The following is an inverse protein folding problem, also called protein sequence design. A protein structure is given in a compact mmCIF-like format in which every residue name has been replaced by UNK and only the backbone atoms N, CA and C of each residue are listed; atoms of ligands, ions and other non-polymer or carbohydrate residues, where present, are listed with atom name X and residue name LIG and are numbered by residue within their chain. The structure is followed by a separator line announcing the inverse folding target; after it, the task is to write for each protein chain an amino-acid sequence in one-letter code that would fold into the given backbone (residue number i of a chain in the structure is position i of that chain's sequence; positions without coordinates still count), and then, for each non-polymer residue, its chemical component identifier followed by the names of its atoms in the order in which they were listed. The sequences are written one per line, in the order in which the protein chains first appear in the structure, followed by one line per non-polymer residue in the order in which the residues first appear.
data_IF_656101129549
#
_entry.id   IF_656101129549
#
_cell.length_a   1.000
_cell.length_b   1.000
_cell.length_c   1.000
_cell.angle_alpha   90.00
_cell.angle_beta   90.00
_cell.angle_gamma   90.00
#
_symmetry.space_group_name_H-M   'P 1'
#
loop_
_entity.id
_entity.type
_entity.pdbx_description
1 polymer ?
#
# COMPACT_ATOMS: atom_id res chain seq x y z
N UNK A 1 53.53 37.86 12.59
CA UNK A 1 52.96 36.80 12.60
C UNK A 1 52.01 36.62 11.69
N UNK A 2 52.10 36.73 10.51
CA UNK A 2 50.94 36.76 9.69
C UNK A 2 49.99 35.73 9.08
N UNK A 3 48.90 36.03 8.58
CA UNK A 3 48.02 34.41 8.45
C UNK A 3 48.70 33.78 6.70
N UNK A 4 48.91 32.66 6.55
CA UNK A 4 48.45 32.07 5.49
C UNK A 4 47.69 32.06 4.56
N UNK A 5 47.32 32.18 3.55
CA UNK A 5 45.27 31.75 2.86
C UNK A 5 46.34 30.61 2.14
N UNK A 6 45.58 29.40 1.88
CA UNK A 6 45.60 28.50 1.04
C UNK A 6 44.16 28.80 0.15
N UNK A 7 44.55 28.81 -1.25
CA UNK A 7 43.89 28.39 -2.46
C UNK A 7 43.59 26.83 -2.85
N UNK A 8 42.36 26.25 -2.64
CA UNK A 8 42.66 24.69 -3.39
C UNK A 8 41.59 25.38 -4.87
N UNK A 9 42.05 24.87 -5.86
CA UNK A 9 41.00 25.09 -7.22
C UNK A 9 41.08 23.50 -7.29
N UNK A 10 40.03 23.57 -7.83
CA UNK A 10 39.30 21.94 -8.18
C UNK A 10 38.76 22.11 -9.38
N UNK A 11 39.45 21.31 -10.03
CA UNK A 11 39.37 21.25 -11.83
C UNK A 11 37.86 20.21 -11.68
N UNK A 12 37.14 20.69 -12.71
CA UNK A 12 36.64 19.59 -13.35
C UNK A 12 36.64 18.97 -14.58
N UNK A 13 37.10 17.44 -14.51
CA UNK A 13 37.59 16.38 -15.87
C UNK A 13 35.86 15.79 -16.31
N UNK A 14 35.55 16.00 -17.58
CA UNK A 14 34.36 15.40 -17.61
C UNK A 14 34.63 14.10 -18.60
N UNK A 15 34.96 13.07 -18.21
CA UNK A 15 35.04 11.68 -19.11
C UNK A 15 33.80 11.47 -19.57
N UNK A 16 34.18 11.48 -20.77
CA UNK A 16 33.27 10.52 -21.69
C UNK A 16 33.85 9.13 -22.53
N UNK A 17 33.05 8.37 -22.29
CA UNK A 17 33.17 6.96 -22.83
C UNK A 17 32.81 6.68 -23.85
N UNK A 18 33.27 6.08 -24.89
CA UNK A 18 32.64 5.61 -26.70
C UNK A 18 31.69 4.48 -26.67
N UNK A 19 31.18 4.51 -27.89
CA UNK A 19 30.06 3.74 -28.35
C UNK A 19 31.40 2.61 -29.60
N UNK A 20 30.98 1.70 -29.27
CA UNK A 20 31.14 0.67 -30.34
C UNK A 20 31.83 -0.55 -30.23
N UNK A 21 30.48 -1.63 -30.33
CA UNK A 21 31.10 -2.82 -30.87
C UNK A 21 29.39 -3.29 -31.11
N UNK A 22 29.03 -4.05 -32.39
CA UNK A 22 28.72 -5.38 -32.91
C UNK A 22 28.89 -6.74 -32.67
N UNK A 23 27.81 -7.19 -32.59
CA UNK A 23 27.86 -8.81 -33.11
C UNK A 23 26.64 -9.79 -32.46
N UNK A 24 26.13 -10.42 -33.81
CA UNK A 24 25.45 -11.67 -33.61
C UNK A 24 24.21 -12.15 -33.00
N UNK A 25 23.28 -11.86 -33.95
CA UNK A 25 22.10 -13.43 -33.51
C UNK A 25 22.11 -14.35 -33.18
N UNK A 26 21.85 -15.02 -32.38
CA UNK A 26 21.30 -16.48 -32.30
C UNK A 26 19.99 -16.59 -31.29
N UNK A 27 19.08 -17.53 -31.87
CA UNK A 27 18.00 -18.15 -31.43
C UNK A 27 17.59 -19.51 -31.93
N UNK A 28 17.05 -20.39 -30.96
CA UNK A 28 16.21 -20.39 -30.15
C UNK A 28 16.74 -21.63 -29.21
N UNK A 29 16.68 -21.68 -27.87
CA UNK A 29 16.71 -22.85 -27.52
C UNK A 29 15.33 -22.97 -26.63
N UNK A 30 14.91 -24.23 -26.54
CA UNK A 30 13.10 -23.92 -25.70
C UNK A 30 13.22 -23.79 -24.34
N UNK A 31 12.46 -22.83 -23.74
CA UNK A 31 12.56 -22.92 -22.55
C UNK A 31 11.49 -24.41 -21.58
N UNK A 32 12.49 -25.01 -20.90
CA UNK A 32 11.75 -26.31 -20.12
C UNK A 32 10.58 -25.78 -19.58
N UNK A 33 9.62 -26.20 -18.83
CA UNK A 33 8.58 -26.44 -18.14
C UNK A 33 9.18 -26.21 -16.67
N UNK A 34 9.02 -25.04 -16.31
CA UNK A 34 9.12 -24.42 -14.65
C UNK A 34 7.76 -24.74 -13.99
N UNK A 35 7.33 -25.29 -13.33
CA UNK A 35 5.91 -25.50 -12.67
C UNK A 35 6.45 -25.57 -10.81
N UNK A 36 6.01 -24.53 -10.16
CA UNK A 36 6.00 -23.87 -8.77
C UNK A 36 5.80 -22.56 -8.86
N UNK A 37 4.33 -22.07 -8.94
CA UNK A 37 4.32 -20.80 -8.50
C UNK A 37 3.11 -20.77 -7.49
N UNK A 38 2.34 -21.76 -6.48
CA UNK A 38 1.91 -21.99 -6.27
C UNK A 38 1.45 -21.82 -4.68
N UNK A 39 2.51 -21.04 -4.00
CA UNK A 39 2.84 -21.04 -2.64
C UNK A 39 2.30 -19.13 -2.14
N UNK A 40 2.30 -18.30 -2.60
CA UNK A 40 2.41 -17.18 -2.51
C UNK A 40 0.96 -16.69 -2.75
N UNK A 41 -0.44 -17.18 -1.83
CA UNK A 41 -1.15 -16.66 -1.58
C UNK A 41 -1.59 -15.32 -1.39
N UNK A 42 -1.84 -14.41 -2.72
CA UNK A 42 -2.14 -12.99 -2.44
C UNK A 42 -2.62 -12.55 -1.26
N UNK A 43 -1.83 -11.80 -0.43
CA UNK A 43 -2.14 -11.14 1.17
C UNK A 43 -4.03 -10.81 1.16
N UNK A 44 -4.32 -9.98 0.13
CA UNK A 44 -5.15 -9.20 -0.63
C UNK A 44 -6.54 -9.72 -1.26
N UNK A 45 -6.07 -11.10 -1.42
CA UNK A 45 -7.27 -12.12 -1.90
C UNK A 45 -8.49 -12.07 -1.04
N UNK A 46 -8.13 -12.38 0.31
CA UNK A 46 -9.61 -12.52 1.31
C UNK A 46 -9.84 -10.82 1.97
N UNK A 47 -9.66 -9.78 1.69
CA UNK A 47 -10.19 -8.50 2.09
C UNK A 47 -11.84 -8.68 2.10
N UNK A 48 -12.68 -9.20 2.81
CA UNK A 48 -13.65 -9.23 3.03
C UNK A 48 -14.40 -8.31 2.99
N UNK A 49 -15.11 -7.27 1.88
CA UNK A 49 -15.82 -6.43 2.48
C UNK A 49 -17.20 -7.11 3.70
N UNK A 50 -17.26 -6.60 4.08
CA UNK A 50 -18.76 -7.18 5.49
C UNK A 50 -19.86 -7.39 4.83
N UNK A 51 -20.01 -8.52 5.18
CA UNK A 51 -21.45 -9.33 4.83
C UNK A 51 -22.62 -8.60 5.62
N UNK A 52 -24.13 -7.99 4.68
CA UNK A 52 -24.97 -7.71 4.86
C UNK A 52 -25.66 -8.53 6.24
N UNK A 53 -26.02 -8.26 7.22
CA UNK A 53 -27.05 -8.44 8.11
C UNK A 53 -28.54 -8.68 7.60
N UNK A 54 -29.15 -9.64 7.36
CA UNK A 54 -30.44 -9.51 7.19
C UNK A 54 -31.61 -10.23 8.09
N UNK A 55 -32.31 -9.03 8.45
CA UNK A 55 -33.97 -9.54 8.30
C UNK A 55 -34.57 -8.97 9.15
N UNK A 56 -35.45 -7.51 9.40
CA UNK A 56 -36.58 -7.26 9.28
C UNK A 56 -37.46 -6.61 8.71
N UNK A 57 -38.54 -7.02 8.77
CA UNK A 57 -39.59 -6.56 7.03
C UNK A 57 -40.27 -5.36 8.07
N UNK A 58 -40.48 -4.13 7.59
CA UNK A 58 -41.62 -2.97 7.50
C UNK A 58 -41.32 -1.84 6.36
N UNK A 59 -42.38 -1.52 5.51
CA UNK A 59 -42.93 -0.56 5.16
C UNK A 59 -41.82 -0.48 3.68
N UNK A 60 -42.40 -0.39 2.60
CA UNK A 60 -41.71 0.61 0.91
C UNK A 60 -41.30 1.47 1.14
N UNK A 61 -40.18 1.91 1.63
CA UNK A 61 -39.49 3.46 1.79
C UNK A 61 -38.59 3.06 0.26
N UNK A 62 -38.60 4.08 -0.33
CA UNK A 62 -37.66 4.20 -1.77
C UNK A 62 -36.56 3.10 -1.15
N UNK A 63 -36.76 1.99 -1.77
CA UNK A 63 -34.94 1.29 -1.71
C UNK A 63 -34.14 2.25 -2.00
N UNK A 64 -33.55 2.66 -1.03
CA UNK A 64 -32.63 3.41 -0.96
C UNK A 64 -30.96 2.52 -1.47
N UNK A 65 -30.75 2.32 -2.61
CA UNK A 65 -29.70 1.54 -2.98
C UNK A 65 -28.57 1.99 -2.12
N UNK A 66 -27.58 0.53 -1.49
CA UNK A 66 -26.65 0.81 -0.74
C UNK A 66 -25.49 1.51 -1.41
N UNK A 67 -25.08 2.93 -0.79
CA UNK A 67 -23.76 3.52 -1.52
C UNK A 67 -23.00 2.60 -1.64
N UNK A 68 -22.02 2.49 -2.85
CA UNK A 68 -20.29 1.48 -2.91
C UNK A 68 -19.77 2.24 -1.73
N UNK A 69 -19.56 3.59 -1.60
CA UNK A 69 -18.51 4.57 -1.29
C UNK A 69 -18.94 4.40 0.28
N UNK A 70 -19.98 3.89 0.91
CA UNK A 70 -20.16 3.67 2.41
C UNK A 70 -19.49 2.43 2.76
N UNK A 71 -19.24 1.29 2.16
CA UNK A 71 -18.64 0.53 2.61
C UNK A 71 -16.96 0.52 2.94
N UNK A 72 -16.73 1.25 2.49
CA UNK A 72 -15.58 1.80 2.36
C UNK A 72 -15.19 3.30 3.02
N UNK A 73 -15.38 3.02 4.49
CA UNK A 73 -15.17 4.56 5.58
C UNK A 73 -14.00 4.07 6.43
N UNK A 74 -13.21 2.74 6.01
CA UNK A 74 -12.31 2.02 6.91
C UNK A 74 -11.28 2.25 6.17
N UNK A 75 -9.96 2.19 6.96
CA UNK A 75 -8.91 1.96 6.27
C UNK A 75 -9.30 0.69 5.89
N UNK A 76 -8.00 -0.32 4.62
CA UNK A 76 -7.86 -1.14 3.71
C UNK A 76 -6.56 -1.55 4.48
N UNK A 77 -7.28 -3.14 5.27
CA UNK A 77 -5.75 -3.41 6.14
C UNK A 77 -5.31 -5.22 5.28
N UNK A 78 -3.79 -5.03 5.58
CA UNK A 78 -3.48 -6.08 5.54
C UNK A 78 -3.01 -6.96 6.92
N UNK A 79 -4.06 -7.65 7.17
CA UNK A 79 -4.23 -8.33 8.71
C UNK A 79 -4.35 -10.50 9.17
N UNK A 80 -3.98 -10.59 7.58
CA UNK A 80 -3.97 -12.20 7.76
C UNK A 80 -2.88 -12.50 8.40
N UNK A 81 -3.37 -13.31 9.83
CA UNK A 81 -2.31 -13.80 10.27
C UNK A 81 -1.60 -15.42 10.18
N UNK A 82 -2.21 -16.18 8.61
CA UNK A 82 -2.17 -17.36 8.42
C UNK A 82 -0.50 -17.80 8.33
N UNK A 83 0.58 -16.30 7.73
CA UNK A 83 2.06 -16.48 7.85
C UNK A 83 2.99 -16.15 8.54
N UNK A 84 1.87 -16.29 9.84
CA UNK A 84 2.76 -15.73 11.29
C UNK A 84 3.75 -16.69 11.60
N UNK A 85 3.46 -17.37 11.85
CA UNK A 85 4.19 -19.10 12.25
C UNK A 85 5.28 -19.45 11.40
N UNK A 86 5.29 -19.40 9.86
CA UNK A 86 5.97 -19.32 9.26
C UNK A 86 7.16 -18.33 8.96
N UNK A 87 6.89 -16.97 9.10
CA UNK A 87 7.80 -16.06 9.08
C UNK A 87 8.42 -16.38 10.66
N UNK A 88 7.99 -16.81 11.81
CA UNK A 88 8.54 -16.64 12.84
C UNK A 88 9.55 -18.07 12.68
N UNK A 89 9.63 -19.38 12.09
CA UNK A 89 9.97 -20.29 11.55
C UNK A 89 11.14 -19.82 11.17
N UNK A 90 11.36 -19.21 10.13
CA UNK A 90 12.15 -19.05 8.98
C UNK A 90 13.31 -18.02 10.02
N UNK A 91 12.37 -16.24 10.49
CA UNK A 91 13.41 -15.59 10.94
C UNK A 91 14.37 -15.86 12.13
N UNK A 92 13.46 -16.73 13.51
CA UNK A 92 13.73 -16.43 15.03
C UNK A 92 15.02 -16.78 14.68
N UNK A 93 15.85 -18.03 14.60
CA UNK A 93 17.12 -17.92 14.45
C UNK A 93 18.33 -16.62 14.09
N UNK A 94 18.13 -16.24 13.19
CA UNK A 94 18.98 -14.71 12.73
C UNK A 94 18.00 -13.63 13.69
N UNK A 95 16.85 -13.37 13.88
CA UNK A 95 16.46 -12.08 14.97
C UNK A 95 17.48 -12.62 16.42
N UNK A 96 17.45 -13.24 17.04
CA UNK A 96 18.05 -14.54 17.98
C UNK A 96 19.29 -13.83 18.13
N UNK A 97 20.26 -14.00 16.81
CA UNK A 97 21.64 -14.24 16.47
C UNK A 97 21.72 -12.05 16.49
N UNK A 98 20.99 -11.52 15.92
CA UNK A 98 20.85 -10.02 15.35
C UNK A 98 20.91 -9.38 17.04
N UNK A 99 20.20 -9.93 17.92
CA UNK A 99 19.98 -9.11 19.33
C UNK A 99 20.00 -9.96 20.50
N UNK A 100 20.71 -9.63 21.34
CA UNK A 100 21.03 -10.26 21.89
C UNK A 100 19.72 -10.55 23.58
N UNK A 101 19.00 -9.09 23.55
CA UNK A 101 17.99 -8.73 23.98
C UNK A 101 16.35 -9.46 23.86
N UNK A 102 16.46 -9.89 22.40
CA UNK A 102 15.37 -11.26 22.18
C UNK A 102 15.30 -12.59 22.38
N UNK A 103 14.52 -12.91 22.88
CA UNK A 103 14.76 -14.83 22.97
C UNK A 103 13.44 -15.62 22.41
N UNK A 104 13.25 -16.68 22.49
CA UNK A 104 12.48 -17.53 21.29
C UNK A 104 11.25 -17.34 22.53
N UNK A 105 11.17 -17.26 23.68
CA UNK A 105 9.99 -16.96 24.66
C UNK A 105 9.31 -15.50 24.31
N UNK A 106 10.51 -14.23 24.42
CA UNK A 106 9.43 -13.14 24.06
C UNK A 106 8.90 -13.01 22.43
N UNK A 107 9.46 -13.82 21.74
CA UNK A 107 8.86 -14.10 20.28
C UNK A 107 7.57 -14.98 20.53
N UNK A 108 7.48 -15.52 20.89
CA UNK A 108 6.41 -16.32 20.98
C UNK A 108 5.13 -15.35 22.01
N UNK A 109 5.33 -14.75 22.74
CA UNK A 109 4.36 -14.01 23.47
C UNK A 109 3.93 -12.74 22.33
N UNK A 110 5.06 -12.18 21.44
CA UNK A 110 4.79 -11.44 20.56
C UNK A 110 4.14 -12.11 19.71
N UNK A 111 4.01 -13.34 19.13
CA UNK A 111 3.31 -13.88 18.03
C UNK A 111 1.97 -14.19 18.69
N UNK A 112 1.74 -14.63 19.73
CA UNK A 112 0.62 -14.57 20.48
C UNK A 112 -0.08 -13.55 20.47
N UNK A 113 0.70 -12.40 21.02
CA UNK A 113 -0.34 -10.88 20.94
C UNK A 113 -0.64 -10.32 19.44
N UNK A 114 -0.38 -10.60 18.19
CA UNK A 114 -0.18 -10.43 16.95
C UNK A 114 -1.56 -11.13 16.70
N UNK A 115 -1.46 -12.27 17.28
CA UNK A 115 -3.23 -13.08 16.83
C UNK A 115 -3.88 -13.03 17.72
N UNK A 116 -3.94 -12.45 18.78
CA UNK A 116 -5.24 -12.44 20.04
C UNK A 116 -4.75 -11.09 20.45
N UNK A 117 -6.02 -10.36 21.47
CA UNK A 117 -5.73 -9.30 22.23
C UNK A 117 -4.61 -9.84 23.46
N UNK A 118 -3.69 -9.72 23.95
CA UNK A 118 -2.91 -10.44 25.24
C UNK A 118 -3.43 -9.62 26.39
N UNK A 119 -3.70 -10.05 27.12
CA UNK A 119 -4.10 -10.29 28.73
C UNK A 119 -2.93 -9.15 29.25
N UNK A 120 -3.50 -7.87 29.96
CA UNK A 120 -2.21 -7.40 30.60
C UNK A 120 -1.16 -7.89 31.44
N UNK A 121 -0.95 -9.03 31.98
CA UNK A 121 -0.15 -10.16 32.67
C UNK A 121 0.94 -9.96 31.65
N UNK A 122 1.11 -9.83 30.43
CA UNK A 122 2.16 -9.78 29.66
C UNK A 122 2.73 -8.40 29.07
N UNK A 123 2.26 -7.24 29.85
CA UNK A 123 2.78 -5.87 29.03
C UNK A 123 4.17 -5.62 28.97
N UNK A 124 4.64 -5.67 30.35
CA UNK A 124 6.07 -5.34 30.41
C UNK A 124 6.66 -6.18 29.62
N UNK A 125 6.74 -7.81 29.20
CA UNK A 125 7.52 -8.68 28.12
C UNK A 125 7.05 -8.35 26.99
N UNK A 126 5.97 -7.95 26.26
CA UNK A 126 5.82 -7.01 25.45
C UNK A 126 6.51 -5.70 25.34
N UNK A 127 6.28 -4.93 26.23
CA UNK A 127 6.96 -3.40 26.09
C UNK A 127 8.62 -3.25 26.06
N UNK A 128 9.40 -4.78 26.05
CA UNK A 128 10.23 -5.26 25.64
C UNK A 128 10.53 -6.03 24.32
N UNK A 129 9.64 -6.89 24.06
CA UNK A 129 9.60 -8.38 22.86
C UNK A 129 9.49 -7.12 21.36
N UNK A 130 8.35 -5.90 21.29
CA UNK A 130 8.16 -5.75 20.43
C UNK A 130 9.19 -4.40 19.89
N UNK A 131 9.99 -3.94 20.30
CA UNK A 131 10.98 -2.69 19.97
C UNK A 131 12.46 -3.60 20.09
N UNK A 132 12.79 -4.86 19.99
CA UNK A 132 13.66 -6.00 19.88
C UNK A 132 13.70 -6.55 18.93
N UNK A 133 12.29 -6.54 18.43
CA UNK A 133 11.98 -7.64 17.31
C UNK A 133 12.09 -6.79 15.75
N UNK A 134 11.66 -5.37 16.18
CA UNK A 134 12.02 -4.19 15.39
C UNK A 134 13.27 -3.78 14.63
N UNK A 135 14.06 -3.71 15.91
CA UNK A 135 15.23 -3.72 15.69
C UNK A 135 16.16 -4.65 14.62
N UNK A 136 15.49 -5.81 15.80
CA UNK A 136 16.33 -7.12 14.62
C UNK A 136 15.51 -6.88 12.82
N UNK A 137 14.21 -6.87 12.79
CA UNK A 137 13.66 -6.76 11.66
C UNK A 137 14.30 -5.47 10.55
N UNK A 138 14.36 -4.93 11.32
CA UNK A 138 15.31 -3.33 10.35
C UNK A 138 16.40 -4.08 10.42
N UNK A 139 17.77 -4.77 11.13
CA UNK A 139 19.22 -5.36 10.44
C UNK A 139 18.81 -6.67 9.53
N UNK A 140 17.38 -7.14 9.53
CA UNK A 140 17.91 -8.31 7.98
C UNK A 140 17.27 -7.29 7.16
N UNK A 141 16.37 -6.42 6.89
CA UNK A 141 16.17 -5.74 6.05
C UNK A 141 17.09 -4.70 5.33
N UNK A 142 18.19 -4.07 6.22
CA UNK A 142 19.33 -3.06 5.66
C UNK A 142 20.05 -3.97 5.46
N UNK A 143 20.99 -5.57 6.07
CA UNK A 143 22.23 -6.09 5.51
C UNK A 143 22.32 -6.64 4.13
N UNK A 144 21.11 -7.30 3.75
CA UNK A 144 20.95 -7.74 2.29
C UNK A 144 19.28 -7.65 1.78
N UNK A 145 19.77 -6.70 0.94
CA UNK A 145 18.09 -6.42 0.18
C UNK A 145 17.83 -7.63 -1.10
N UNK A 146 18.79 -8.57 -1.13
CA UNK A 146 18.73 -9.86 -1.67
C UNK A 146 17.95 -10.98 -1.24
N UNK A 147 18.02 -10.84 0.56
CA UNK A 147 17.95 -12.19 1.33
C UNK A 147 16.47 -12.58 1.20
N UNK A 148 16.61 -14.28 1.20
CA UNK A 148 15.26 -14.48 0.95
C UNK A 148 14.86 -14.74 2.12
N UNK A 149 15.35 -13.73 3.32
CA UNK A 149 14.42 -13.48 4.32
C UNK A 149 13.65 -12.12 4.47
N UNK A 150 13.64 -11.50 3.07
CA UNK A 150 12.92 -9.99 3.40
C UNK A 150 11.56 -10.25 2.89
N UNK A 151 10.63 -11.14 2.67
CA UNK A 151 9.54 -11.38 2.41
C UNK A 151 8.69 -11.93 3.79
N UNK A 152 9.61 -12.45 4.20
CA UNK A 152 9.23 -13.00 5.72
C UNK A 152 9.17 -12.19 6.85
N UNK A 153 10.12 -10.98 6.46
CA UNK A 153 10.34 -9.90 7.34
C UNK A 153 9.29 -9.20 7.34
N UNK A 154 9.07 -8.36 6.13
CA UNK A 154 8.20 -7.76 5.72
C UNK A 154 6.38 -8.36 6.03
N UNK A 155 6.29 -9.65 5.85
CA UNK A 155 5.26 -10.10 6.37
C UNK A 155 5.17 -10.20 7.91
N UNK A 156 6.13 -10.18 8.75
CA UNK A 156 6.04 -9.96 10.15
C UNK A 156 5.58 -8.37 10.11
N UNK A 157 6.44 -7.69 9.93
CA UNK A 157 6.44 -6.36 9.99
C UNK A 157 5.33 -5.58 9.86
N UNK A 158 4.29 -5.91 8.88
CA UNK A 158 2.94 -5.28 8.35
C UNK A 158 2.17 -5.89 9.62
N UNK A 159 2.14 -6.97 10.37
CA UNK A 159 1.04 -6.88 11.78
C UNK A 159 1.64 -6.49 12.86
N UNK A 160 3.21 -6.34 13.07
CA UNK A 160 3.62 -5.18 13.82
C UNK A 160 3.46 -3.60 14.01
N UNK A 161 3.47 -3.28 12.84
CA UNK A 161 2.98 -2.02 12.62
C UNK A 161 1.75 -1.89 12.80
N UNK A 162 0.45 -2.56 12.61
CA UNK A 162 -0.63 -2.57 12.96
C UNK A 162 -1.11 -2.87 14.33
N UNK A 163 -0.42 -2.89 15.07
CA UNK A 163 -0.65 -3.14 16.36
C UNK A 163 0.19 -2.37 17.26
N UNK A 164 1.65 -1.93 16.89
CA UNK A 164 2.42 -1.26 17.41
C UNK A 164 3.09 -0.29 16.58
N UNK A 165 2.17 0.84 15.94
CA UNK A 165 2.84 1.69 15.01
C UNK A 165 4.01 2.74 15.44
N UNK A 166 3.58 2.98 17.11
CA UNK A 166 4.42 4.01 17.48
C UNK A 166 5.87 3.15 18.01
N UNK A 167 6.16 1.91 18.02
CA UNK A 167 7.13 1.37 18.33
C UNK A 167 7.95 0.86 17.11
N UNK A 168 7.37 1.47 15.71
CA UNK A 168 7.73 1.12 14.50
C UNK A 168 8.38 2.07 13.72
N UNK A 169 8.19 3.76 14.14
CA UNK A 169 8.75 5.05 13.30
C UNK A 169 10.35 4.57 12.93
N UNK A 170 11.03 4.52 13.65
CA UNK A 170 12.35 4.19 13.04
C UNK A 170 12.74 3.35 11.82
N UNK A 171 11.79 2.07 12.16
CA UNK A 171 12.05 1.19 11.22
C UNK A 171 11.19 1.76 9.90
N UNK A 172 10.02 2.47 9.88
CA UNK A 172 9.04 3.30 8.59
C UNK A 172 10.11 4.22 8.07
N UNK A 173 10.69 5.14 8.52
CA UNK A 173 11.08 6.26 8.27
C UNK A 173 12.30 5.35 7.54
N UNK A 174 12.87 4.83 7.73
CA UNK A 174 13.98 3.66 6.88
C UNK A 174 13.37 2.85 5.62
N UNK A 175 12.27 2.67 5.94
CA UNK A 175 11.67 1.56 4.90
C UNK A 175 10.86 2.61 3.95
N UNK A 176 10.27 4.15 4.54
CA UNK A 176 10.30 4.92 2.82
C UNK A 176 11.13 5.49 2.67
N UNK A 177 12.24 5.93 2.63
CA UNK A 177 14.05 6.33 2.49
C UNK A 177 14.09 5.22 1.33
N UNK A 178 14.25 4.19 1.36
CA UNK A 178 14.54 2.77 1.38
C UNK A 178 13.37 2.54 0.05
N UNK A 179 12.53 2.90 -0.45
CA UNK A 179 10.91 2.95 -1.06
C UNK A 179 11.31 3.98 -2.34
N UNK A 180 11.98 5.00 -1.90
CA UNK A 180 12.19 5.95 -3.24
C UNK A 180 13.66 5.63 -3.83
N UNK A 181 14.08 4.52 -3.68
CA UNK A 181 15.17 3.98 -4.40
C UNK A 181 14.46 2.30 -4.77
N UNK A 182 14.17 2.74 -6.63
CA UNK A 182 13.46 1.72 -7.12
C UNK A 182 14.04 0.15 -7.26
N UNK A 183 15.69 0.13 -6.93
CA UNK A 183 16.36 -0.98 -6.62
C UNK A 183 16.53 -1.74 -4.88
N UNK A 184 15.87 -0.97 -4.42
CA UNK A 184 15.93 -1.47 -3.42
C UNK A 184 14.65 -3.09 -3.25
N UNK A 185 13.47 -2.91 -3.45
CA UNK A 185 12.25 -3.62 -3.58
C UNK A 185 12.63 -4.17 -4.85
N UNK A 186 13.18 -4.57 -5.30
CA UNK A 186 13.57 -5.75 -6.40
C UNK A 186 12.53 -6.75 -7.22
N UNK A 187 12.15 -7.36 -6.38
CA UNK A 187 11.30 -8.34 -6.77
C UNK A 187 9.55 -7.79 -6.33
N UNK A 188 8.45 -8.08 -7.29
CA UNK A 188 7.26 -7.54 -6.97
C UNK A 188 6.17 -7.98 -5.76
N UNK A 189 6.95 -9.37 -5.30
CA UNK A 189 6.99 -9.75 -3.97
C UNK A 189 7.18 -9.07 -3.01
N UNK A 190 8.39 -8.36 -2.75
CA UNK A 190 9.15 -7.69 -2.30
C UNK A 190 8.26 -6.11 -1.73
N UNK A 191 8.38 -5.54 -3.08
CA UNK A 191 7.55 -4.40 -3.41
C UNK A 191 5.86 -4.55 -2.87
N UNK A 192 5.37 -5.50 -3.12
CA UNK A 192 3.61 -5.27 -2.59
C UNK A 192 3.55 -5.10 -1.42
N UNK A 193 4.53 -6.13 -0.67
CA UNK A 193 4.98 -6.35 0.51
C UNK A 193 5.33 -5.38 1.23
N UNK A 194 6.52 -4.60 0.81
CA UNK A 194 6.62 -2.94 1.03
C UNK A 194 5.52 -2.00 1.47
N UNK A 195 4.47 -2.21 0.79
CA UNK A 195 3.44 -1.52 0.34
C UNK A 195 2.24 -1.83 1.61
N UNK A 196 2.18 -3.22 1.54
CA UNK A 196 1.59 -3.16 2.48
C UNK A 196 1.58 -3.12 3.81
N UNK A 197 2.96 -2.80 4.32
CA UNK A 197 3.45 -2.33 5.85
C UNK A 197 2.99 -1.33 5.91
N UNK A 198 3.48 -0.35 4.45
CA UNK A 198 3.38 1.25 4.61
C UNK A 198 1.86 1.59 4.71
N UNK A 199 0.88 1.16 3.99
CA UNK A 199 -0.68 0.77 4.06
C UNK A 199 -1.06 0.31 5.48
N UNK A 200 -0.51 -0.45 6.19
CA UNK A 200 -0.79 -0.70 7.50
C UNK A 200 -0.21 0.77 8.57
N UNK A 201 0.82 1.02 8.27
CA UNK A 201 1.34 2.15 8.77
C UNK A 201 0.38 3.50 9.11
N UNK A 202 0.53 3.78 7.61
CA UNK A 202 -1.23 5.06 7.56
C UNK A 202 -2.28 4.61 7.94
N UNK A 203 -2.70 3.47 8.18
CA UNK A 203 -3.63 2.71 8.52
C UNK A 203 -3.85 2.83 10.29
N UNK A 204 -2.77 3.05 11.21
CA UNK A 204 -2.47 3.21 13.10
C UNK A 204 -2.22 4.15 12.98
N UNK A 205 -1.39 5.25 12.07
CA UNK A 205 -1.08 6.32 13.04
C UNK A 205 -1.95 7.09 12.78
N UNK A 206 -1.43 8.24 13.54
CA UNK A 206 -2.31 9.78 13.51
C UNK A 206 -1.52 10.88 12.48
N UNK A 207 -1.63 12.07 12.20
CA UNK A 207 -1.44 12.87 10.99
C UNK A 207 -0.11 13.18 11.97
N UNK A 208 -0.08 13.26 13.19
CA UNK A 208 1.50 13.85 13.57
C UNK A 208 2.71 13.14 13.30
N UNK A 209 2.35 11.70 13.08
CA UNK A 209 3.36 10.85 12.58
C UNK A 209 3.79 10.58 12.12
N UNK A 210 3.00 11.47 11.08
CA UNK A 210 3.12 11.17 9.08
C UNK A 210 4.69 11.76 8.84
N UNK A 211 5.52 10.37 8.34
CA UNK A 211 6.94 11.23 8.06
C UNK A 211 6.95 12.52 6.58
N UNK A 212 8.06 13.38 6.98
CA UNK A 212 8.35 13.95 5.98
C UNK A 212 8.25 14.07 4.63
N UNK A 213 9.06 12.80 4.37
CA UNK A 213 9.14 12.41 2.82
C UNK A 213 8.21 11.47 2.20
N UNK A 214 6.68 11.74 3.04
CA UNK A 214 5.50 10.62 2.66
C UNK A 214 4.99 11.60 1.00
N UNK A 215 5.38 12.98 0.47
CA UNK A 215 4.82 13.74 -0.71
C UNK A 215 5.88 12.43 -1.56
N UNK A 216 6.93 12.32 -1.71
CA UNK A 216 7.73 11.71 -2.62
C UNK A 216 7.27 10.46 -2.57
N UNK A 217 6.49 9.56 -1.45
CA UNK A 217 5.99 8.55 -1.37
C UNK A 217 4.88 7.87 -2.30
N UNK A 218 4.12 8.84 -2.17
CA UNK A 218 3.23 9.30 -2.99
C UNK A 218 3.26 9.28 -4.64
N UNK A 219 4.30 9.96 -4.84
CA UNK A 219 4.85 9.62 -6.39
C UNK A 219 5.12 8.72 -6.73
N UNK A 220 6.13 7.72 -5.84
CA UNK A 220 6.16 6.37 -6.17
C UNK A 220 4.88 5.57 -6.37
N UNK A 221 4.04 5.70 -5.30
CA UNK A 221 3.23 4.81 -5.45
C UNK A 221 1.71 5.12 -6.53
N UNK A 222 1.66 5.97 -7.09
CA UNK A 222 1.49 6.74 -8.08
C UNK A 222 2.12 6.12 -9.46
N UNK A 223 3.12 6.39 -9.44
CA UNK A 223 3.99 5.41 -10.39
C UNK A 223 4.01 4.06 -10.80
N UNK A 224 3.60 3.35 -9.27
CA UNK A 224 3.36 1.86 -9.82
C UNK A 224 2.12 1.51 -10.07
N UNK A 225 1.08 2.14 -10.17
CA UNK A 225 0.12 1.78 -10.70
C UNK A 225 0.09 1.63 -12.38
N UNK A 226 1.06 1.83 -12.88
CA UNK A 226 2.16 1.38 -14.10
C UNK A 226 2.46 -0.31 -14.10
N UNK A 227 2.96 -0.58 -12.68
CA UNK A 227 3.89 -1.57 -12.89
C UNK A 227 3.30 -3.09 -13.40
N UNK A 228 3.50 -3.89 -14.02
CA UNK A 228 3.10 -5.05 -14.75
C UNK A 228 2.96 -5.99 -13.60
N UNK A 229 3.15 -6.25 -12.20
CA UNK A 229 2.66 -7.32 -11.75
C UNK A 229 1.88 -6.49 -10.76
N UNK A 230 0.19 -7.05 -10.99
CA UNK A 230 -1.33 -7.29 -10.66
C UNK A 230 -0.89 -6.56 -8.76
N UNK A 231 -0.24 -7.63 -7.96
CA UNK A 231 -0.10 -7.10 -6.76
C UNK A 231 0.78 -5.99 -5.79
N UNK A 232 1.55 -5.89 -6.78
CA UNK A 232 2.46 -4.14 -6.56
C UNK A 232 1.19 -3.02 -6.39
N UNK A 233 0.57 -2.81 -7.93
CA UNK A 233 -0.92 -1.84 -8.28
C UNK A 233 -1.85 -2.14 -7.19
N UNK A 234 -2.34 -3.23 -6.83
CA UNK A 234 -3.39 -3.38 -5.63
C UNK A 234 -2.66 -2.65 -4.62
N UNK A 235 -1.29 -3.01 -4.01
CA UNK A 235 -0.92 -2.77 -3.04
C UNK A 235 -0.38 -1.15 -2.97
N UNK A 236 0.02 -0.37 -3.60
CA UNK A 236 0.14 0.75 -3.89
C UNK A 236 -0.94 1.68 -3.91
N UNK A 237 -2.57 0.93 -4.74
CA UNK A 237 -3.62 1.58 -4.08
C UNK A 237 -4.21 1.70 -2.97
N UNK A 238 -3.63 0.80 -2.09
CA UNK A 238 -4.20 0.80 -1.12
C UNK A 238 -3.93 1.33 -0.24
N UNK A 239 -2.21 1.39 -0.32
CA UNK A 239 -1.44 2.72 0.02
C UNK A 239 -2.09 3.87 0.00
N UNK A 240 -2.38 4.41 -1.13
CA UNK A 240 -2.84 5.80 -1.44
C UNK A 240 -4.32 6.21 -1.08
N UNK A 241 -5.16 5.27 -0.74
CA UNK A 241 -6.23 4.70 -0.41
C UNK A 241 -6.36 5.63 1.40
N UNK A 242 -5.79 4.59 2.25
CA UNK A 242 -5.44 4.95 3.42
C UNK A 242 -4.56 6.12 3.64
N UNK A 243 -3.93 6.58 2.61
CA UNK A 243 -3.34 7.84 3.06
C UNK A 243 -4.37 8.79 2.68
N UNK A 244 -5.40 8.77 2.03
CA UNK A 244 -6.61 9.56 1.67
C UNK A 244 -7.25 9.78 2.78
N UNK A 245 -7.70 8.70 3.35
CA UNK A 245 -8.14 8.54 4.75
C UNK A 245 -7.56 9.20 5.85
N UNK A 246 -6.33 9.17 5.94
CA UNK A 246 -5.60 9.67 7.09
C UNK A 246 -5.00 11.22 6.35
N UNK A 247 -5.53 11.59 5.90
CA UNK A 247 -6.05 13.15 5.34
C UNK A 247 -7.01 14.01 5.70
N UNK A 248 -8.20 12.86 4.99
CA UNK A 248 -9.08 13.64 5.41
C UNK A 248 -10.30 13.80 6.72
N UNK A 249 -9.13 12.61 7.74
CA UNK A 249 -9.51 13.09 9.45
C UNK A 249 -9.26 14.05 9.76
N UNK A 250 -7.70 14.32 9.42
CA UNK A 250 -6.75 15.73 9.81
C UNK A 250 -7.04 17.04 9.26
N UNK A 251 -7.05 17.12 7.87
CA UNK A 251 -7.04 18.35 6.93
C UNK A 251 -8.63 17.90 5.94
N UNK A 252 -9.68 19.16 5.76
CA UNK A 252 -9.94 19.23 4.71
C UNK A 252 -9.44 20.16 3.35
N UNK A 253 -8.23 20.10 3.75
CA UNK A 253 -7.17 21.23 2.59
C UNK A 253 -6.83 20.61 1.42
N UNK A 254 -7.62 20.87 0.10
CA UNK A 254 -7.20 20.22 -1.11
C UNK A 254 -5.89 20.90 -1.67
N UNK A 255 -5.52 21.95 -1.18
CA UNK A 255 -4.20 22.50 -1.63
C UNK A 255 -3.11 21.86 -1.68
N UNK A 256 -2.97 20.62 -0.69
CA UNK A 256 -1.94 19.61 -0.43
C UNK A 256 -1.78 19.46 -2.15
N UNK A 257 -0.70 19.38 -2.79
CA UNK A 257 -0.27 19.32 -4.01
C UNK A 257 -0.48 17.48 -4.39
N UNK A 258 0.23 16.75 -3.51
CA UNK A 258 0.16 15.29 -3.59
C UNK A 258 -1.45 14.81 -3.71
N UNK A 259 -2.15 15.21 -2.93
CA UNK A 259 -3.58 14.59 -2.69
C UNK A 259 -4.47 15.28 -4.09
N UNK A 260 -3.79 16.39 -4.89
CA UNK A 260 -4.20 16.82 -6.35
C UNK A 260 -3.94 15.92 -7.10
N UNK A 261 -2.52 15.15 -6.89
CA UNK A 261 -1.58 14.47 -8.12
C UNK A 261 -2.68 13.22 -8.18
N UNK A 262 -2.84 12.49 -6.39
CA UNK A 262 -3.67 11.23 -6.81
C UNK A 262 -4.85 11.40 -7.53
N UNK A 263 -5.61 12.11 -7.27
CA UNK A 263 -6.89 12.69 -7.66
C UNK A 263 -6.97 12.17 -9.32
N UNK A 264 -5.77 13.54 -9.63
CA UNK A 264 -5.83 13.62 -10.89
C UNK A 264 -5.30 12.37 -11.83
N UNK A 265 -4.24 11.67 -11.40
CA UNK A 265 -3.64 10.37 -11.97
C UNK A 265 -4.34 9.23 -11.76
N UNK A 266 -5.28 9.08 -10.75
CA UNK A 266 -6.04 8.09 -10.12
C UNK A 266 -7.45 7.90 -11.28
N UNK A 267 -7.89 9.02 -11.96
CA UNK A 267 -8.81 9.43 -12.96
C UNK A 267 -8.24 8.98 -14.03
N UNK A 268 -6.75 9.58 -14.51
CA UNK A 268 -6.52 9.26 -16.11
C UNK A 268 -5.91 8.05 -16.42
N UNK A 269 -5.79 7.06 -15.47
CA UNK A 269 -5.57 5.80 -15.32
C UNK A 269 -6.65 4.34 -15.21
N UNK A 270 -7.69 5.52 -14.62
CA UNK A 270 -8.96 4.49 -14.60
C UNK A 270 -9.48 3.43 -15.65
N UNK A 271 -9.60 3.90 -16.61
CA UNK A 271 -10.03 3.18 -17.79
C UNK A 271 -9.12 2.06 -18.09
N UNK A 272 -7.75 2.58 -18.11
CA UNK A 272 -6.60 1.40 -18.88
C UNK A 272 -6.26 0.27 -17.97
N UNK A 273 -6.41 0.52 -16.33
CA UNK A 273 -6.45 -0.35 -15.70
C UNK A 273 -7.50 -1.81 -15.42
N UNK A 274 -6.68 -3.09 -15.87
CA UNK A 274 -7.43 -3.65 -16.34
C UNK A 274 -7.62 -5.06 -15.00
N UNK A 275 -7.46 -4.50 -14.11
CA UNK A 275 -7.61 -5.55 -12.57
C UNK A 275 -8.64 -4.65 -12.15
N UNK A 276 -10.01 -5.32 -12.02
CA UNK A 276 -10.84 -4.69 -11.50
C UNK A 276 -10.84 -4.09 -9.79
N UNK A 277 -10.13 -5.40 -9.27
CA UNK A 277 -9.82 -4.86 -7.66
C UNK A 277 -9.37 -3.52 -7.65
N UNK A 278 -8.04 -3.52 -8.37
CA UNK A 278 -7.36 -2.24 -8.69
C UNK A 278 -8.23 -0.66 -8.87
N UNK A 279 -8.78 -1.21 -10.19
CA UNK A 279 -9.99 -0.33 -10.66
C UNK A 279 -10.85 -0.21 -9.65
N UNK A 280 -10.92 -0.56 -9.14
CA UNK A 280 -11.95 -0.40 -7.57
C UNK A 280 -11.86 0.37 -6.64
N UNK A 281 -10.59 -0.37 -6.37
CA UNK A 281 -9.39 1.34 -5.02
C UNK A 281 -9.70 2.10 -5.89
N UNK A 282 -8.87 2.64 -7.21
CA UNK A 282 -8.64 3.95 -7.38
C UNK A 282 -9.75 4.72 -7.82
N UNK A 283 -11.44 4.10 -7.91
CA UNK A 283 -12.37 4.54 -8.05
C UNK A 283 -13.07 4.82 -6.86
N UNK A 284 -12.81 3.97 -5.60
CA UNK A 284 -12.70 4.66 -3.96
C UNK A 284 -12.22 5.72 -3.64
N UNK A 285 -10.98 5.79 -3.71
CA UNK A 285 -9.84 6.81 -3.54
C UNK A 285 -10.19 8.19 -4.36
N UNK A 286 -10.45 8.10 -5.46
CA UNK A 286 -11.21 9.13 -6.28
C UNK A 286 -12.44 9.89 -5.44
N UNK A 287 -13.53 8.92 -5.23
CA UNK A 287 -14.91 8.69 -4.45
C UNK A 287 -14.25 9.84 -3.02
N UNK A 288 -13.53 8.97 -2.17
CA UNK A 288 -13.18 9.03 -0.85
C UNK A 288 -12.44 10.81 -1.10
N UNK A 289 -11.25 11.04 -2.01
CA UNK A 289 -10.84 12.53 -1.68
C UNK A 289 -12.23 13.68 -2.02
N UNK A 290 -12.96 13.17 -2.92
CA UNK A 290 -14.42 14.46 -3.14
C UNK A 290 -15.59 14.24 -2.12
N UNK A 291 -15.42 12.89 -1.80
CA UNK A 291 -16.69 12.65 -0.57
C UNK A 291 -15.93 11.97 0.73
N UNK A 292 -15.46 13.00 1.13
CA UNK A 292 -14.41 12.49 2.41
C UNK A 292 -15.69 11.47 3.45
N UNK A 293 -16.53 11.57 3.73
CA UNK A 293 -18.03 11.38 4.44
C UNK A 293 -19.25 11.44 3.82
N UNK A 294 -20.32 10.83 4.10
CA UNK A 294 -21.40 10.72 3.92
C UNK A 294 -22.03 12.47 3.67
N UNK A 295 -21.81 13.40 4.67
CA UNK A 295 -22.21 14.65 4.84
C UNK A 295 -21.47 15.84 3.82
N UNK A 296 -19.98 15.61 4.30
CA UNK A 296 -18.99 16.23 3.82
C UNK A 296 -18.87 16.70 2.20
N UNK A 297 -18.64 17.27 1.39
CA UNK A 297 -18.14 17.30 -0.13
C UNK A 297 -17.14 18.31 -0.08
N UNK A 298 -15.53 17.83 -0.77
CA UNK A 298 -14.68 18.79 -1.49
C UNK A 298 -14.93 19.01 -2.26
N UNK A 299 -15.67 20.33 -2.40
CA UNK A 299 -15.88 21.35 -3.61
C UNK A 299 -14.97 21.52 -4.89
N UNK A 300 -13.63 21.75 -3.89
CA UNK A 300 -12.21 21.92 -4.67
C UNK A 300 -12.19 20.55 -5.63
N UNK A 301 -11.81 19.44 -5.20
CA UNK A 301 -11.96 18.42 -5.75
C UNK A 301 -13.28 17.95 -6.55
N UNK A 302 -14.25 18.05 -6.32
CA UNK A 302 -15.44 18.45 -7.09
C UNK A 302 -15.43 19.45 -8.67
N UNK A 303 -14.96 20.18 -8.70
CA UNK A 303 -14.73 21.43 -9.46
C UNK A 303 -13.65 21.28 -9.96
N UNK A 304 -12.03 20.37 -9.81
CA UNK A 304 -11.45 19.88 -10.37
C UNK A 304 -12.21 18.53 -11.19
N UNK A 305 -12.77 17.73 -10.69
CA UNK A 305 -13.10 16.67 -11.78
C UNK A 305 -13.89 17.08 -13.23
N UNK A 306 -14.67 18.01 -12.38
CA UNK A 306 -15.43 18.14 -13.79
C UNK A 306 -14.82 19.47 -14.92
N UNK A 307 -13.89 20.82 -14.26
CA UNK A 307 -13.22 20.86 -14.90
C UNK A 307 -12.34 20.42 -16.03
N UNK A 308 -11.61 19.38 -15.70
CA UNK A 308 -10.71 18.56 -16.07
C UNK A 308 -11.74 17.31 -17.36
N UNK A 309 -13.15 17.34 -17.11
CA UNK A 309 -13.75 16.55 -18.01
C UNK A 309 -13.98 15.07 -17.21
N UNK A 310 -13.41 14.54 -16.29
CA UNK A 310 -13.25 13.34 -15.60
C UNK A 310 -14.62 12.71 -15.66
N UNK A 311 -15.57 13.63 -15.41
CA UNK A 311 -16.80 12.79 -15.42
C UNK A 311 -17.33 12.09 -16.96
N UNK A 312 -16.17 12.25 -17.84
CA UNK A 312 -16.29 11.35 -19.07
C UNK A 312 -15.58 10.10 -18.62
N UNK A 313 -14.82 9.62 -17.62
CA UNK A 313 -14.31 8.62 -17.57
C UNK A 313 -15.35 7.70 -16.33
N UNK A 314 -15.80 8.59 -15.94
CA UNK A 314 -16.85 7.64 -14.66
C UNK A 314 -18.10 7.15 -16.04
N UNK A 315 -18.39 8.13 -16.98
CA UNK A 315 -19.49 7.37 -17.48
C UNK A 315 -19.22 6.51 -18.94
N UNK A 316 -17.63 6.38 -18.87
CA UNK A 316 -16.83 5.30 -19.88
C UNK A 316 -17.10 3.83 -19.11
N UNK A 317 -16.63 3.83 -17.71
CA UNK A 317 -16.84 3.00 -16.72
C UNK A 317 -18.03 2.61 -16.70
N UNK A 318 -19.60 3.09 -16.97
CA UNK A 318 -20.77 2.38 -17.19
C UNK A 318 -20.95 2.30 -18.09
N UNK A 319 -20.46 2.00 -19.34
CA UNK A 319 -20.23 1.70 -19.99
C UNK A 319 -19.98 0.12 -21.05
N UNK A 320 -18.64 0.04 -19.64
CA UNK A 320 -17.91 -1.30 -20.17
C UNK A 320 -19.04 -2.38 -19.88
N UNK A 321 -19.03 -3.12 -21.26
CA UNK A 321 -20.18 -4.76 -20.89
C UNK A 321 -19.84 -5.95 -19.91
N UNK A 322 -20.78 -5.88 -18.85
CA UNK A 322 -20.66 -7.35 -17.58
C UNK A 322 -20.56 -8.74 -18.47
N UNK A 323 -18.97 -8.87 -19.03
CA UNK A 323 -18.95 -10.02 -19.97
C UNK A 323 -18.65 -11.22 -18.78
N UNK A 324 -19.34 -12.36 -18.84
CA UNK A 324 -19.09 -13.37 -17.59
C UNK A 324 -17.30 -13.60 -17.73
N UNK A 325 -17.11 -12.26 -16.30
CA UNK A 325 -16.12 -13.07 -15.27
C UNK A 325 -16.24 -14.02 -14.34
N UNK A 326 -14.87 -14.67 -13.80
CA UNK A 326 -14.64 -15.39 -12.77
C UNK A 326 -15.55 -14.85 -11.13
N UNK A 327 -16.06 -15.44 -10.60
CA UNK A 327 -16.94 -15.22 -9.42
C UNK A 327 -16.37 -14.15 -8.39
N UNK A 328 -15.07 -13.99 -8.29
CA UNK A 328 -14.59 -12.76 -7.33
C UNK A 328 -14.35 -11.40 -8.31
N UNK A 329 -13.78 -11.47 -9.28
CA UNK A 329 -13.36 -10.54 -10.27
C UNK A 329 -14.67 -10.11 -11.02
N UNK A 330 -15.68 -10.67 -10.53
CA UNK A 330 -17.08 -10.31 -11.32
C UNK A 330 -17.99 -9.05 -10.51
N UNK A 331 -17.51 -9.69 -8.86
CA UNK A 331 -17.98 -8.41 -7.87
C UNK A 331 -17.26 -6.87 -7.76
N UNK A 332 -16.62 -6.98 -8.25
CA UNK A 332 -15.30 -5.95 -7.89
C UNK A 332 -15.65 -5.52 -9.49
N UNK A 333 -15.52 -5.84 -10.49
CA UNK A 333 -16.44 -4.91 -11.63
C UNK A 333 -18.18 -4.93 -11.63
N UNK A 334 -18.73 -5.11 -11.18
CA UNK A 334 -20.16 -4.41 -10.41
C UNK A 334 -19.88 -3.58 -9.57
N UNK A 335 -19.29 -3.91 -8.51
CA UNK A 335 -19.01 -2.61 -7.59
C UNK A 335 -18.60 -1.56 -8.12
N UNK A 336 -17.56 -1.61 -9.29
CA UNK A 336 -16.77 0.22 -9.87
C UNK A 336 -18.19 0.39 -10.49
N UNK A 337 -18.94 -0.42 -11.73
CA UNK A 337 -19.88 0.39 -11.96
C UNK A 337 -20.69 0.81 -11.22
N UNK A 338 -21.58 0.40 -10.21
CA UNK A 338 -22.64 1.11 -9.23
C UNK A 338 -21.89 2.38 -8.41
N UNK A 339 -19.99 2.03 -8.42
CA UNK A 339 -19.33 3.58 -7.65
C UNK A 339 -20.00 4.38 -8.64
N UNK A 340 -19.22 4.49 -10.08
CA UNK A 340 -19.20 4.84 -10.92
C UNK A 340 -20.75 6.05 -11.02
N UNK A 341 -21.91 5.12 -10.91
CA UNK A 341 -22.87 5.90 -11.47
C UNK A 341 -23.50 6.38 -10.38
N UNK A 342 -23.07 6.10 -8.78
CA UNK A 342 -23.22 7.01 -7.64
C UNK A 342 -22.41 8.43 -7.63
N UNK A 343 -21.14 8.06 -8.21
CA UNK A 343 -20.48 9.33 -8.12
C UNK A 343 -20.76 10.30 -9.59
N UNK A 344 -21.20 9.76 -10.46
CA UNK A 344 -21.85 10.73 -11.72
C UNK A 344 -22.90 11.24 -11.31
N UNK A 345 -23.69 10.73 -10.28
CA UNK A 345 -25.17 11.28 -9.92
C UNK A 345 -24.67 12.70 -8.75
N UNK A 346 -23.91 12.25 -7.79
CA UNK A 346 -23.49 13.01 -6.71
C UNK A 346 -22.68 14.29 -7.38
N UNK A 347 -22.27 14.56 -8.75
CA UNK A 347 -21.31 15.51 -9.33
C UNK A 347 -22.59 16.34 -10.00
N UNK A 348 -23.88 15.82 -10.60
CA UNK A 348 -24.54 16.85 -11.11
C UNK A 348 -25.60 17.57 -10.26
N UNK A 349 -25.72 17.06 -8.63
CA UNK A 349 -26.20 17.30 -8.01
C UNK A 349 -25.84 18.58 -7.21
#
# INVERSE_FOLDING_TARGET
MAPVQGSVDTQYTTARLPLTASLKMASPASPSKATTDSLFINPWSKSTAHEPASKNASRPMPIKVPSVLDDFTQPMLSSDTTSLQLCIKKLSSRMVACNDSLDLAKLDILTKSLKVSVSSVHKETLDQAVPATVESLLHILTEDTNSQDIPFALLLLRLIVLKYAEDTVDCMEWMFGATLFPDTWKTPTTRSLAWCVASNYMASIDNSMIPSDTPPLVDIAIGDWHHEAIQVRQAASTFLYNYALLKNKHNHDMADDAVVSVLCSAMENLTEEKDPTTRLRQLVLCGRLVFPDRINVNEVAKELIQDLGFVGILQELTTVDLEEGTTTSHGDTIRCNQLALELIGKFQD
#
